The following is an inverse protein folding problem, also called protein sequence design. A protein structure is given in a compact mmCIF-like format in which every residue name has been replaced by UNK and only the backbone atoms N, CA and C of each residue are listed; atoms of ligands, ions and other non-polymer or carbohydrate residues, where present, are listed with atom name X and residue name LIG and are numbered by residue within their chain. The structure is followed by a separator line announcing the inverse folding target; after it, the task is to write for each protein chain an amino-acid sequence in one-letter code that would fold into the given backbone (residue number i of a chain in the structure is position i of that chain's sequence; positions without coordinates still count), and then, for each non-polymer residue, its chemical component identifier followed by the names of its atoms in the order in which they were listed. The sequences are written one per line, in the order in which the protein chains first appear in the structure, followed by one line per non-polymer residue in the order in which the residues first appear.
data_IF_711000779003
#
_entry.id   IF_711000779003
#
_cell.length_a   1.000
_cell.length_b   1.000
_cell.length_c   1.000
_cell.angle_alpha   90.00
_cell.angle_beta   90.00
_cell.angle_gamma   90.00
#
_symmetry.space_group_name_H-M   'P 1'
#
loop_
_entity.id
_entity.type
_entity.pdbx_description
1 polymer ?
#
# COMPACT_ATOMS: atom_id res chain seq x y z
N UNK A 1 12.07 1.19 3.22
CA UNK A 1 13.19 -0.12 3.19
C UNK A 1 13.55 0.13 4.84
N UNK A 2 14.45 0.91 4.91
CA UNK A 2 15.38 1.26 5.52
C UNK A 2 14.75 1.42 7.51
N UNK A 3 13.60 1.75 7.45
CA UNK A 3 12.72 1.47 8.88
C UNK A 3 12.48 0.06 9.03
N UNK A 4 11.99 -0.59 7.83
CA UNK A 4 11.42 -2.09 8.13
C UNK A 4 12.58 -3.04 8.69
N UNK A 5 13.79 -2.37 7.55
CA UNK A 5 15.21 -3.26 8.37
C UNK A 5 15.64 -2.59 9.77
N UNK A 6 15.38 -1.40 10.08
CA UNK A 6 15.93 -1.26 11.48
C UNK A 6 14.90 -1.48 12.40
N UNK A 7 13.66 -1.74 12.13
CA UNK A 7 12.38 -2.72 13.16
C UNK A 7 12.96 -4.26 12.85
N UNK A 8 13.48 -4.62 12.26
CA UNK A 8 13.59 -6.39 12.15
C UNK A 8 15.34 -6.45 12.76
N UNK A 9 15.67 -5.22 12.89
CA UNK A 9 17.45 -5.47 13.87
C UNK A 9 16.87 -5.32 15.15
N UNK A 10 15.57 -4.47 15.60
CA UNK A 10 15.38 -4.23 16.77
C UNK A 10 14.74 -5.65 17.76
N UNK A 11 13.80 -6.61 16.62
CA UNK A 11 12.69 -7.38 16.83
C UNK A 11 12.78 -8.31 15.41
N UNK A 12 13.04 -9.27 15.89
CA UNK A 12 13.09 -10.16 14.72
C UNK A 12 12.03 -11.56 14.66
N UNK A 13 11.19 -11.23 16.20
CA UNK A 13 10.13 -12.06 16.26
C UNK A 13 8.64 -11.62 15.17
N UNK A 14 8.29 -11.96 14.38
CA UNK A 14 7.00 -12.17 13.52
C UNK A 14 6.24 -12.20 14.81
N UNK A 15 5.64 -12.96 15.63
CA UNK A 15 4.56 -13.12 16.19
C UNK A 15 4.20 -12.26 16.38
N UNK A 16 5.43 -11.21 17.59
CA UNK A 16 5.33 -10.33 18.01
C UNK A 16 4.97 -8.87 17.33
N UNK A 17 5.17 -8.73 16.57
CA UNK A 17 4.43 -8.05 15.30
C UNK A 17 2.71 -8.42 14.90
N UNK A 18 2.49 -9.94 15.00
CA UNK A 18 1.24 -9.92 14.55
C UNK A 18 0.57 -9.92 15.83
N UNK A 19 0.62 -10.06 16.92
CA UNK A 19 0.15 -10.27 18.47
C UNK A 19 -0.61 -8.77 18.29
N UNK A 20 0.53 -7.30 17.89
CA UNK A 20 0.45 -6.37 18.16
C UNK A 20 -0.30 -5.58 16.81
N UNK A 21 -1.03 -6.47 15.77
CA UNK A 21 -1.97 -6.10 14.73
C UNK A 21 -3.02 -6.73 15.55
N UNK A 22 -3.19 -7.80 15.71
CA UNK A 22 -4.50 -7.87 16.56
C UNK A 22 -4.76 -7.32 17.59
N UNK A 23 -3.88 -6.75 18.35
CA UNK A 23 -3.86 -5.89 19.42
C UNK A 23 -4.98 -4.07 19.35
N UNK A 24 -4.09 -3.86 17.86
CA UNK A 24 -4.57 -2.89 17.64
C UNK A 24 -5.85 -2.83 16.77
N UNK A 25 -5.92 -3.71 16.16
CA UNK A 25 -7.08 -4.24 15.27
C UNK A 25 -8.23 -4.22 16.73
N UNK A 26 -8.73 -5.22 17.57
CA UNK A 26 -9.66 -5.27 18.51
C UNK A 26 -9.45 -4.06 19.32
N UNK A 27 -9.02 -3.19 19.29
CA UNK A 27 -8.83 -1.97 20.56
C UNK A 27 -9.59 -0.45 19.02
N UNK A 28 -9.51 -1.27 17.95
CA UNK A 28 -10.21 0.12 16.88
C UNK A 28 -10.97 -0.38 16.21
N UNK A 29 -11.85 -0.79 16.46
CA UNK A 29 -13.03 -1.74 16.10
C UNK A 29 -13.95 -1.24 14.36
N UNK A 30 -13.85 0.21 14.58
CA UNK A 30 -14.22 1.13 13.52
C UNK A 30 -13.22 1.70 12.24
N UNK A 31 -12.09 0.86 12.38
CA UNK A 31 -11.05 1.32 11.55
C UNK A 31 -10.70 0.50 10.59
N UNK A 32 -10.86 0.49 9.23
CA UNK A 32 -10.44 -0.40 8.61
C UNK A 32 -8.61 -0.85 8.16
N UNK A 33 -8.48 -1.92 8.03
CA UNK A 33 -6.88 -2.29 8.56
C UNK A 33 -6.35 -2.92 7.19
N UNK A 34 -5.38 -2.52 6.49
CA UNK A 34 -4.96 -2.49 5.39
C UNK A 34 -3.52 -3.39 6.14
N UNK A 35 -2.81 -4.46 5.20
CA UNK A 35 -1.77 -4.86 5.84
C UNK A 35 -0.95 -4.47 4.51
N UNK A 36 0.97 -3.98 4.99
CA UNK A 36 1.57 -4.40 3.97
C UNK A 36 2.60 -5.08 4.33
N UNK A 37 2.93 -6.26 3.41
CA UNK A 37 3.96 -7.08 3.25
C UNK A 37 4.93 -7.31 2.54
N UNK A 38 5.71 -7.24 2.27
CA UNK A 38 7.07 -7.84 1.16
C UNK A 38 6.89 -9.46 1.04
N UNK A 39 6.57 -9.67 0.01
CA UNK A 39 7.00 -11.56 -0.11
C UNK A 39 8.14 -12.20 0.05
N UNK A 40 9.59 -11.22 0.68
CA UNK A 40 10.69 -11.80 1.18
C UNK A 40 9.55 -12.23 2.92
N UNK A 41 8.91 -11.30 3.57
CA UNK A 41 8.74 -11.18 4.70
C UNK A 41 7.76 -12.48 4.65
N UNK A 42 6.92 -12.74 3.94
CA UNK A 42 5.93 -13.78 3.77
C UNK A 42 6.70 -15.41 4.27
N UNK A 43 7.60 -15.11 2.60
CA UNK A 43 8.67 -16.47 2.95
C UNK A 43 9.38 -16.74 3.85
N UNK A 44 9.56 -15.99 5.32
CA UNK A 44 10.62 -16.40 6.05
C UNK A 44 9.57 -16.26 7.25
N UNK A 45 8.47 -15.77 6.92
CA UNK A 45 7.73 -16.02 8.17
C UNK A 45 6.86 -17.34 7.99
N UNK A 46 6.65 -17.63 6.98
CA UNK A 46 5.99 -18.97 6.47
C UNK A 46 4.65 -18.76 5.75
N UNK A 47 4.39 -19.19 4.51
CA UNK A 47 2.90 -18.90 3.91
C UNK A 47 1.78 -19.42 4.31
N UNK A 48 1.95 -20.77 4.90
CA UNK A 48 0.92 -20.93 5.64
C UNK A 48 -0.07 -20.23 6.91
N UNK A 49 1.51 -20.03 7.72
CA UNK A 49 1.35 -19.13 9.32
C UNK A 49 0.79 -17.56 9.00
N UNK A 50 1.15 -17.54 7.45
CA UNK A 50 0.94 -15.81 7.25
C UNK A 50 -0.71 -15.74 7.09
N UNK A 51 -1.42 -16.74 6.08
CA UNK A 51 -2.20 -17.16 5.57
C UNK A 51 -3.59 -17.10 6.40
N UNK A 52 -2.69 -18.07 7.09
CA UNK A 52 -3.61 -18.69 8.74
C UNK A 52 -4.02 -17.02 9.51
N UNK A 53 -2.90 -16.69 9.91
CA UNK A 53 -3.07 -15.15 10.72
C UNK A 53 -4.12 -14.10 9.84
N UNK A 54 -3.91 -13.84 8.36
CA UNK A 54 -5.06 -12.84 7.95
C UNK A 54 -6.21 -13.35 8.09
N UNK A 55 -6.51 -15.06 7.81
CA UNK A 55 -7.73 -15.56 8.01
C UNK A 55 -8.38 -15.49 9.24
N UNK A 56 -7.96 -15.86 10.43
CA UNK A 56 -8.30 -16.11 11.74
C UNK A 56 -8.42 -14.71 12.30
N UNK A 57 -8.14 -13.82 12.31
CA UNK A 57 -7.94 -12.53 12.66
C UNK A 57 -8.92 -11.62 11.33
N UNK A 58 -9.49 -11.67 10.02
CA UNK A 58 -9.81 -11.22 9.25
C UNK A 58 -9.29 -9.67 8.46
N UNK A 59 -7.97 -9.90 8.55
CA UNK A 59 -6.90 -9.33 7.98
C UNK A 59 -6.97 -9.49 6.21
N UNK A 60 -8.57 -9.04 5.58
CA UNK A 60 -8.94 -9.23 4.40
C UNK A 60 -8.11 -8.30 3.68
N UNK A 61 -7.65 -7.88 3.78
CA UNK A 61 -6.45 -6.26 2.91
C UNK A 61 -5.07 -6.37 3.01
N UNK A 62 -4.19 -6.92 1.44
CA UNK A 62 -3.22 -6.60 1.48
C UNK A 62 -2.28 -5.63 0.45
N UNK A 63 -1.61 -4.80 0.96
CA UNK A 63 -0.61 -4.68 -0.12
C UNK A 63 0.58 -5.45 0.09
N UNK A 64 0.90 -6.05 -1.22
CA UNK A 64 1.91 -7.27 -1.76
C UNK A 64 2.83 -6.40 -2.12
N UNK A 65 4.37 -6.13 -1.58
CA UNK A 65 5.42 -5.92 -2.62
C UNK A 65 6.38 -6.89 -2.82
N UNK A 66 6.68 -7.09 -4.08
CA UNK A 66 7.58 -8.20 -4.47
C UNK A 66 6.87 -8.67 -5.52
N UNK A 67 7.63 -8.68 -6.84
CA UNK A 67 7.21 -9.83 -7.60
C UNK A 67 8.01 -10.57 -8.47
N UNK A 68 8.31 -11.38 -7.56
CA UNK A 68 9.46 -12.63 -7.67
C UNK A 68 8.63 -13.97 -8.09
N UNK A 69 7.59 -13.99 -7.19
CA UNK A 69 6.97 -15.43 -7.43
C UNK A 69 5.03 -15.34 -7.42
N UNK A 70 4.90 -15.01 -8.44
CA UNK A 70 3.42 -14.62 -8.55
C UNK A 70 2.58 -15.83 -7.61
N UNK A 71 2.87 -17.09 -7.25
CA UNK A 71 2.12 -18.09 -6.90
C UNK A 71 2.27 -17.62 -5.35
N UNK A 72 2.71 -16.79 -4.69
CA UNK A 72 2.59 -16.24 -3.25
C UNK A 72 1.09 -15.38 -3.35
N UNK A 73 0.89 -14.56 -4.38
CA UNK A 73 0.04 -13.92 -4.43
C UNK A 73 -1.25 -14.43 -4.89
N UNK A 74 -1.11 -15.31 -5.72
CA UNK A 74 -2.18 -16.03 -6.34
C UNK A 74 -2.96 -17.25 -5.07
N UNK A 75 -1.92 -17.74 -4.63
CA UNK A 75 -2.72 -18.75 -3.25
C UNK A 75 -3.54 -17.47 -2.43
N UNK A 76 -2.79 -16.53 -2.34
CA UNK A 76 -3.43 -15.50 -1.25
C UNK A 76 -4.98 -15.16 -2.21
N UNK A 77 -4.58 -15.17 -2.86
CA UNK A 77 -6.23 -14.59 -3.84
C UNK A 77 -7.13 -15.67 -3.48
N UNK A 78 -6.37 -16.50 -3.81
CA UNK A 78 -7.81 -18.38 -3.91
C UNK A 78 -7.90 -18.21 -2.40
N UNK A 79 -7.25 -17.91 -1.49
CA UNK A 79 -7.68 -18.30 -0.31
C UNK A 79 -8.67 -16.80 0.43
N UNK A 80 -9.29 -16.10 -0.60
CA UNK A 80 -10.30 -15.13 -0.12
C UNK A 80 -9.52 -13.66 0.67
N UNK A 81 -8.01 -13.19 0.35
CA UNK A 81 -7.53 -11.56 0.78
C UNK A 81 -7.86 -11.35 -0.61
N UNK A 82 -7.92 -9.86 -0.41
CA UNK A 82 -7.67 -8.93 -1.55
C UNK A 82 -6.15 -8.47 -1.62
N UNK A 83 -5.56 -8.69 -2.83
CA UNK A 83 -4.00 -8.25 -2.67
C UNK A 83 -4.30 -7.42 -3.74
N UNK A 84 -3.47 -6.06 -3.24
CA UNK A 84 -2.94 -4.75 -4.06
C UNK A 84 -1.80 -5.34 -4.27
N UNK A 85 -1.66 -4.20 -5.59
CA UNK A 85 0.25 -4.52 -5.95
C UNK A 85 0.45 -3.18 -6.07
N UNK A 86 1.54 -2.96 -5.87
CA UNK A 86 2.36 -1.64 -5.82
C UNK A 86 2.83 -1.77 -7.60
N UNK A 87 2.55 0.35 -8.11
CA UNK A 87 3.07 0.69 -9.41
C UNK A 87 3.23 1.39 -9.44
N UNK A 88 4.95 1.53 -9.76
CA UNK A 88 5.82 2.19 -10.02
C UNK A 88 5.63 3.81 -10.42
N UNK A 89 5.51 5.01 -10.64
CA UNK A 89 5.32 6.58 -11.52
C UNK A 89 5.79 5.91 -13.09
N UNK A 90 7.07 4.87 -12.52
CA UNK A 90 7.51 5.03 -15.14
C UNK A 90 6.57 3.50 -15.29
N UNK A 91 5.32 3.00 -14.46
CA UNK A 91 4.63 2.20 -15.12
C UNK A 91 5.15 0.62 -15.87
N UNK A 92 6.52 -0.23 -14.81
CA UNK A 92 7.24 -1.09 -15.53
C UNK A 92 5.86 -1.86 -15.85
N UNK A 93 6.29 -2.79 -17.04
CA UNK A 93 5.30 -3.64 -17.53
C UNK A 93 4.52 -4.91 -16.40
N UNK A 94 5.98 -5.05 -16.48
CA UNK A 94 5.69 -6.55 -15.19
C UNK A 94 4.91 -6.34 -13.70
N UNK A 95 5.15 -5.17 -13.18
CA UNK A 95 4.12 -4.44 -12.43
C UNK A 95 2.48 -4.23 -12.87
N UNK A 96 2.58 -3.77 -13.72
CA UNK A 96 1.25 -3.59 -14.05
C UNK A 96 0.30 -4.78 -14.54
N UNK A 97 1.09 -5.65 -15.27
CA UNK A 97 0.53 -7.09 -15.95
C UNK A 97 0.48 -7.60 -14.29
N UNK A 98 0.77 -7.79 -12.99
CA UNK A 98 0.40 -8.23 -11.84
C UNK A 98 -0.77 -7.30 -10.81
N UNK A 99 -0.58 -5.83 -11.43
CA UNK A 99 -2.02 -5.50 -11.33
C UNK A 99 -3.12 -5.65 -11.53
N UNK A 100 -3.17 -6.28 -12.89
CA UNK A 100 -4.12 -6.41 -14.03
C UNK A 100 -4.78 -7.67 -13.43
N UNK A 101 -3.75 -8.76 -13.30
CA UNK A 101 -3.72 -10.28 -12.57
C UNK A 101 -4.49 -9.92 -11.15
N UNK A 102 -4.78 -9.24 -10.49
CA UNK A 102 -4.91 -8.97 -8.74
C UNK A 102 -6.28 -8.32 -8.67
N UNK A 103 -6.79 -8.87 -7.33
CA UNK A 103 -8.02 -8.42 -6.86
C UNK A 103 -8.34 -7.70 -5.86
N UNK A 104 -7.33 -7.18 -5.76
CA UNK A 104 -7.36 -5.72 -4.13
C UNK A 104 -7.14 -4.29 -5.07
N UNK A 105 -7.05 -3.13 -4.81
CA UNK A 105 -6.80 -2.16 -5.44
C UNK A 105 -5.27 -2.06 -5.85
N UNK A 106 -4.92 -0.96 -6.86
CA UNK A 106 -3.64 -0.52 -7.43
C UNK A 106 -3.01 0.82 -6.70
N UNK A 107 -2.04 0.01 -5.81
CA UNK A 107 -1.27 1.00 -5.16
C UNK A 107 0.22 1.67 -6.07
N UNK A 108 -0.77 2.99 -6.75
CA UNK A 108 -0.01 3.97 -7.89
C UNK A 108 1.24 5.00 -6.49
N UNK A 109 2.20 4.84 -7.35
CA UNK A 109 3.45 5.50 -6.98
C UNK A 109 2.92 7.23 -7.79
N UNK A 110 2.43 7.61 -6.77
CA UNK A 110 2.14 9.39 -6.89
C UNK A 110 3.32 10.68 -7.41
N UNK A 111 4.37 10.79 -7.19
CA UNK A 111 5.40 11.10 -7.72
C UNK A 111 6.80 10.10 -8.05
N UNK A 112 7.23 10.45 -9.37
CA UNK A 112 8.82 9.72 -9.18
C UNK A 112 9.46 10.05 -7.96
N UNK A 113 10.46 8.91 -7.48
CA UNK A 113 11.58 9.41 -6.65
C UNK A 113 12.82 9.72 -6.62
N UNK A 114 12.88 9.21 -7.90
CA UNK A 114 14.19 9.62 -8.77
C UNK A 114 14.10 10.48 -10.00
N UNK A 115 12.91 11.44 -10.64
CA UNK A 115 13.07 11.52 -11.57
C UNK A 115 13.19 10.91 -12.64
N UNK A 116 12.87 9.64 -12.59
CA UNK A 116 12.53 8.71 -13.95
C UNK A 116 11.90 8.69 -14.19
N UNK A 117 10.63 9.46 -15.31
CA UNK A 117 9.68 9.53 -15.88
C UNK A 117 9.49 8.97 -17.04
N UNK A 118 7.91 7.89 -16.98
CA UNK A 118 8.03 7.10 -18.43
C UNK A 118 7.44 8.40 -19.44
N UNK A 119 8.42 8.13 -20.79
CA UNK A 119 7.90 9.36 -21.56
C UNK A 119 6.66 9.18 -22.24
N UNK A 120 6.33 8.32 -22.21
CA UNK A 120 4.66 8.36 -23.00
C UNK A 120 3.88 8.30 -21.75
N UNK A 121 4.15 8.95 -20.56
CA UNK A 121 3.01 8.81 -19.67
C UNK A 121 3.64 9.85 -18.53
N UNK A 122 3.97 11.01 -19.26
CA UNK A 122 4.74 12.33 -17.99
C UNK A 122 4.16 12.60 -17.02
N UNK A 123 2.69 12.50 -17.07
CA UNK A 123 1.90 12.69 -15.71
C UNK A 123 1.01 11.98 -15.14
N UNK A 124 0.63 12.00 -13.71
CA UNK A 124 0.08 11.39 -12.89
C UNK A 124 -1.31 10.66 -13.90
N UNK A 125 -1.85 12.15 -14.13
CA UNK A 125 -3.34 11.70 -15.13
C UNK A 125 -2.77 10.40 -16.53
N UNK A 126 -1.91 10.81 -16.68
CA UNK A 126 -1.71 10.02 -17.82
C UNK A 126 -1.30 8.37 -17.08
N UNK A 127 -0.68 8.41 -16.17
CA UNK A 127 -0.16 6.96 -16.09
C UNK A 127 -1.60 6.54 -15.13
N UNK A 128 -2.58 6.55 -14.65
CA UNK A 128 -3.80 6.78 -13.74
C UNK A 128 -4.74 6.50 -15.38
N UNK A 129 -4.86 7.33 -16.58
CA UNK A 129 -5.60 6.72 -17.69
C UNK A 129 -4.72 5.81 -18.24
N UNK A 130 -3.91 4.90 -18.81
CA UNK A 130 -3.07 4.29 -18.82
C UNK A 130 -3.67 2.89 -17.79
N UNK A 131 -3.27 3.06 -17.05
CA UNK A 131 -4.19 1.61 -16.36
C UNK A 131 -5.53 1.07 -16.51
N UNK A 132 -6.66 2.63 -16.58
CA UNK A 132 -7.36 2.66 -16.98
C UNK A 132 -8.01 1.86 -18.02
N UNK A 133 -7.00 2.72 -19.17
CA UNK A 133 -7.32 1.86 -20.42
C UNK A 133 -7.01 0.17 -20.34
N UNK A 134 -5.78 -0.45 -19.80
CA UNK A 134 -5.26 -1.48 -19.13
C UNK A 134 -6.59 -2.44 -18.75
N UNK A 135 -8.00 -2.24 -18.61
CA UNK A 135 -8.86 -2.93 -17.98
C UNK A 135 -9.13 -2.32 -16.55
N UNK A 136 -8.29 -1.95 -15.63
CA UNK A 136 -8.42 -1.91 -14.23
C UNK A 136 -9.75 -0.97 -13.65
N UNK A 137 -10.42 -1.38 -13.34
CA UNK A 137 -11.83 -0.68 -13.06
C UNK A 137 -11.47 -0.61 -11.70
N UNK A 138 -10.84 -1.31 -10.93
CA UNK A 138 -10.70 -1.24 -8.90
C UNK A 138 -10.21 0.14 -8.84
N UNK A 139 -10.12 0.29 -7.90
CA UNK A 139 -9.63 1.38 -6.91
C UNK A 139 -8.28 2.02 -7.23
N UNK A 140 -7.75 2.97 -7.67
CA UNK A 140 -6.29 3.29 -7.46
C UNK A 140 -5.93 4.58 -7.00
N UNK A 141 -5.23 4.12 -5.34
CA UNK A 141 -5.14 5.11 -4.71
C UNK A 141 -3.65 5.43 -4.87
N UNK A 142 -3.18 6.72 -4.63
CA UNK A 142 -1.80 6.99 -4.72
C UNK A 142 -1.27 7.11 -3.65
N UNK A 143 0.33 6.78 -3.56
CA UNK A 143 0.86 7.49 -2.07
C UNK A 143 2.47 7.51 -2.86
N UNK A 144 3.76 7.43 -2.27
CA UNK A 144 4.98 7.63 -1.97
C UNK A 144 5.03 9.34 -2.83
N UNK A 145 5.25 9.70 -2.29
CA UNK A 145 5.02 11.22 -2.67
C UNK A 145 3.63 12.33 -1.97
N UNK A 146 3.02 11.77 -1.37
CA UNK A 146 2.04 13.06 -0.92
C UNK A 146 2.51 13.07 0.51
N UNK A 147 2.36 14.62 0.68
CA UNK A 147 2.90 15.02 1.59
C UNK A 147 2.61 15.92 2.56
N UNK A 148 1.50 16.92 1.79
CA UNK A 148 0.72 18.35 1.66
C UNK A 148 -0.50 18.15 1.08
N UNK A 149 -1.42 19.04 1.22
CA UNK A 149 -3.21 18.93 1.21
C UNK A 149 -2.33 19.60 -0.54
N UNK A 150 -1.40 20.09 -1.16
CA UNK A 150 -1.61 20.03 -2.73
C UNK A 150 -1.28 18.79 -3.31
N UNK A 151 -0.23 17.98 -2.47
CA UNK A 151 -0.04 16.85 -3.13
C UNK A 151 -1.73 15.80 -3.11
N UNK A 152 -2.85 16.17 -2.21
CA UNK A 152 -3.97 15.22 -1.94
C UNK A 152 -4.72 16.08 -3.15
N UNK A 153 -4.76 16.91 -3.35
CA UNK A 153 -5.39 17.85 -4.98
C UNK A 153 -5.07 17.46 -5.82
N UNK A 154 -3.68 17.01 -5.82
CA UNK A 154 -2.86 16.94 -7.54
C UNK A 154 -3.32 15.75 -7.82
N UNK A 155 -3.70 14.55 -7.13
CA UNK A 155 -3.70 13.39 -6.79
C UNK A 155 -5.33 12.89 -7.29
N UNK A 156 -5.92 13.49 -6.78
CA UNK A 156 -7.54 14.25 -6.97
C UNK A 156 -7.98 14.23 -8.59
N UNK A 157 -6.99 15.12 -9.18
CA UNK A 157 -7.51 16.25 -10.12
C UNK A 157 -6.90 14.89 -11.41
N UNK A 158 -5.91 14.23 -10.66
CA UNK A 158 -5.36 13.08 -11.37
C UNK A 158 -6.32 12.16 -12.06
N UNK A 159 -7.56 11.81 -10.89
CA UNK A 159 -8.55 10.84 -11.04
C UNK A 159 -8.30 9.79 -10.32
N UNK A 160 -7.37 10.15 -9.19
CA UNK A 160 -7.33 9.13 -8.05
C UNK A 160 -8.76 8.67 -7.45
N UNK A 161 -8.57 7.51 -7.07
CA UNK A 161 -9.57 6.92 -6.01
C UNK A 161 -9.46 7.60 -4.55
N UNK A 162 -8.23 7.66 -4.15
CA UNK A 162 -7.91 8.21 -2.57
C UNK A 162 -6.44 8.00 -2.79
N UNK A 163 -5.68 8.27 -1.57
CA UNK A 163 -4.48 8.70 -1.24
C UNK A 163 -4.03 8.20 -0.15
N UNK A 164 -2.72 7.47 -0.07
CA UNK A 164 -1.77 7.18 1.23
C UNK A 164 -0.79 7.97 1.75
N UNK A 165 -1.21 8.21 2.80
CA UNK A 165 0.22 9.26 3.73
C UNK A 165 0.85 8.76 4.57
N UNK A 166 1.93 8.31 4.31
CA UNK A 166 3.10 7.35 5.42
C UNK A 166 3.74 8.52 5.86
N UNK A 167 5.29 8.73 5.53
CA UNK A 167 6.22 9.51 6.03
C UNK A 167 6.09 10.64 7.00
N UNK A 168 5.08 11.75 6.37
CA UNK A 168 3.96 12.91 7.12
C UNK A 168 3.73 12.47 8.66
N UNK A 169 3.07 11.10 8.28
CA UNK A 169 2.24 10.60 9.87
C UNK A 169 2.72 10.31 10.23
N UNK A 170 4.05 9.61 10.22
CA UNK A 170 4.92 8.81 10.87
C UNK A 170 6.15 9.44 11.14
N UNK A 171 6.12 11.18 11.14
CA UNK A 171 7.30 11.61 12.10
C UNK A 171 6.49 12.54 12.86
N UNK A 172 5.08 12.42 12.85
CA UNK A 172 4.21 13.26 13.86
C UNK A 172 3.59 12.69 15.19
N UNK A 173 4.22 10.79 14.77
CA UNK A 173 3.52 10.26 15.84
C UNK A 173 3.49 10.32 17.20
N UNK A 174 4.68 10.44 17.58
CA UNK A 174 4.93 11.37 19.14
C UNK A 174 4.10 12.87 19.56
N UNK A 175 3.76 13.51 18.69
CA UNK A 175 2.85 14.78 18.82
C UNK A 175 1.36 14.29 18.18
N UNK A 176 0.53 13.89 18.97
CA UNK A 176 -1.03 13.66 18.70
C UNK A 176 -1.85 15.10 18.33
N UNK A 177 -1.38 16.42 19.25
CA UNK A 177 -2.43 17.58 18.29
C UNK A 177 -1.95 17.59 16.74
N UNK A 178 -0.85 17.98 16.67
CA UNK A 178 0.11 18.08 15.86
C UNK A 178 -0.50 16.79 14.36
N UNK A 179 -0.45 15.74 14.44
CA UNK A 179 -0.97 13.99 13.58
C UNK A 179 -2.32 14.49 13.04
N UNK A 180 -3.24 14.91 14.36
CA UNK A 180 -4.71 14.82 14.26
C UNK A 180 -5.18 16.23 13.46
N UNK A 181 -4.28 17.78 13.63
CA UNK A 181 -4.39 18.26 12.95
C UNK A 181 -3.85 18.58 10.91
N UNK A 182 -2.79 17.95 11.14
CA UNK A 182 -2.21 17.64 9.77
C UNK A 182 -3.18 16.40 8.99
N UNK A 183 -3.31 14.99 10.09
CA UNK A 183 -4.61 14.46 9.14
C UNK A 183 -6.01 15.32 8.68
N UNK A 184 -6.51 16.30 9.85
CA UNK A 184 -7.84 16.97 9.35
C UNK A 184 -6.99 17.76 7.98
N UNK A 185 -6.01 18.39 7.79
CA UNK A 185 -5.74 19.78 6.68
C UNK A 185 -5.41 18.66 5.72
N UNK A 186 -5.11 16.98 5.42
CA UNK A 186 -4.91 16.71 4.46
C UNK A 186 -6.14 15.99 4.33
N UNK A 187 -7.37 15.41 4.66
CA UNK A 187 -8.95 15.25 4.55
C UNK A 187 -9.44 15.62 4.23
N UNK A 188 -9.42 17.41 4.48
CA UNK A 188 -10.17 18.56 3.78
C UNK A 188 -10.07 18.71 2.20
N UNK A 189 -8.68 18.30 1.53
CA UNK A 189 -8.73 18.20 0.43
C UNK A 189 -9.38 17.03 -0.61
N UNK A 190 -9.57 15.97 -0.11
CA UNK A 190 -10.24 14.75 -0.54
C UNK A 190 -11.78 14.71 -1.40
#
# INVERSE_FOLDING_TARGET
SGRMEKALENCSDFQKYMDGMVTTKKNNPNTSFILLSYENTIKQMGYEVFEKFCLEHEFKDLILVGLEDETIKNKLIEAGIRVSCYVQYYLDETEVESAIRSNGFVYLQAKPTTGYVNPDYPELKDCIQYLRSRGITRPIYCGVGIYQPEDVSMAKEAGADGVFVGSTVLKLHDDIPALEAKIKELKDEC
#
